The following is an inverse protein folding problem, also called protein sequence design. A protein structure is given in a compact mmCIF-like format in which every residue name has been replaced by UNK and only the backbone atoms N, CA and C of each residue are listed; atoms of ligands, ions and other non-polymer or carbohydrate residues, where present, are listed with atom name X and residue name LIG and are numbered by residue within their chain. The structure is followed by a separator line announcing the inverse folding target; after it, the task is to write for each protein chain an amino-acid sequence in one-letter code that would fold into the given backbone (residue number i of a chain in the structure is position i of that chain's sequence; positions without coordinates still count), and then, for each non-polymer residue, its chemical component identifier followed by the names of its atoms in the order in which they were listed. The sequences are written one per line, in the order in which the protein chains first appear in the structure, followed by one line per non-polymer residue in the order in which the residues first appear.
data_IF_747425870681
#
_entry.id   IF_747425870681
#
_cell.length_a   1.000
_cell.length_b   1.000
_cell.length_c   1.000
_cell.angle_alpha   90.00
_cell.angle_beta   90.00
_cell.angle_gamma   90.00
#
_symmetry.space_group_name_H-M   'P 1'
#
loop_
_entity.id
_entity.type
_entity.pdbx_description
1 polymer ?
#
# COMPACT_ATOMS: atom_id res chain seq x y z
N UNK A 1 16.70 29.89 -57.28
CA UNK A 1 16.25 28.28 -56.71
C UNK A 1 16.67 27.74 -55.12
N UNK A 2 16.73 28.34 -53.82
CA UNK A 2 16.90 27.74 -53.22
C UNK A 2 16.91 26.08 -53.00
N UNK A 3 18.40 25.69 -53.16
CA UNK A 3 18.36 24.10 -52.40
C UNK A 3 17.88 23.78 -51.40
N UNK A 4 16.80 23.56 -51.10
CA UNK A 4 16.78 22.49 -48.95
C UNK A 4 17.37 21.85 -49.51
N UNK A 5 18.76 21.71 -48.50
CA UNK A 5 19.67 20.63 -48.03
C UNK A 5 18.42 18.89 -47.88
N UNK A 6 18.70 18.25 -48.59
CA UNK A 6 17.67 17.12 -48.31
C UNK A 6 17.93 16.53 -46.85
N UNK A 7 17.46 15.80 -46.50
CA UNK A 7 17.02 14.78 -45.06
C UNK A 7 18.70 14.44 -44.46
N UNK A 8 19.50 14.87 -43.77
CA UNK A 8 20.70 14.71 -42.80
C UNK A 8 20.16 12.83 -42.99
N UNK A 9 21.40 12.16 -43.44
CA UNK A 9 21.46 10.52 -43.48
C UNK A 9 21.35 10.35 -41.90
N UNK A 10 20.16 9.37 -41.06
CA UNK A 10 20.89 8.63 -39.64
C UNK A 10 22.27 7.88 -39.53
N UNK A 11 22.27 8.99 -38.46
CA UNK A 11 24.16 7.75 -37.98
C UNK A 11 23.58 6.47 -37.50
N UNK A 12 24.31 5.06 -38.04
CA UNK A 12 23.99 4.00 -37.01
C UNK A 12 23.94 4.16 -35.69
N UNK A 13 22.81 3.07 -35.19
CA UNK A 13 23.19 3.34 -33.52
C UNK A 13 22.84 1.60 -33.57
N UNK A 14 23.39 0.85 -32.25
CA UNK A 14 23.23 0.00 -31.85
C UNK A 14 22.09 -0.10 -30.92
N UNK A 15 21.02 -1.11 -31.35
CA UNK A 15 19.63 -1.13 -30.32
C UNK A 15 20.11 -1.41 -29.17
N UNK A 16 20.77 -2.52 -29.12
CA UNK A 16 21.00 -3.51 -27.38
C UNK A 16 22.14 -2.17 -26.90
N UNK A 17 22.44 -1.85 -27.19
CA UNK A 17 23.03 -0.73 -26.22
C UNK A 17 22.30 0.14 -26.21
N UNK A 18 21.27 0.77 -26.76
CA UNK A 18 20.44 2.12 -26.50
C UNK A 18 19.49 0.90 -24.96
N UNK A 19 19.30 -0.30 -25.32
CA UNK A 19 18.12 -1.52 -25.02
C UNK A 19 18.69 -1.23 -23.39
N UNK A 20 20.16 -1.56 -23.06
CA UNK A 20 21.31 -1.60 -21.99
C UNK A 20 20.81 -0.70 -21.15
N UNK A 21 21.00 0.63 -21.94
CA UNK A 21 20.93 1.81 -20.82
C UNK A 21 19.98 2.43 -20.92
N UNK A 22 18.96 2.14 -21.58
CA UNK A 22 17.33 2.58 -21.02
C UNK A 22 17.09 1.27 -19.47
N UNK A 23 17.75 0.57 -19.62
CA UNK A 23 17.35 -0.53 -18.45
C UNK A 23 18.09 0.25 -17.11
N UNK A 24 19.72 0.75 -17.85
CA UNK A 24 20.32 0.83 -16.45
C UNK A 24 19.86 2.11 -15.82
N UNK A 25 18.69 3.38 -16.68
CA UNK A 25 18.19 4.42 -16.08
C UNK A 25 17.67 4.45 -14.86
N UNK A 26 17.46 3.13 -14.32
CA UNK A 26 16.25 3.11 -13.11
C UNK A 26 15.18 3.46 -13.05
N UNK A 27 13.85 2.73 -12.46
CA UNK A 27 13.04 2.89 -12.60
C UNK A 27 12.65 4.17 -11.31
N UNK A 28 13.39 5.55 -11.59
CA UNK A 28 12.79 6.21 -10.58
C UNK A 28 11.85 7.14 -10.31
N UNK A 29 10.44 7.66 -9.49
CA UNK A 29 9.59 8.14 -9.76
C UNK A 29 9.59 9.26 -10.03
N UNK A 30 10.09 10.10 -10.26
CA UNK A 30 10.54 11.40 -11.24
C UNK A 30 11.41 11.05 -12.72
N UNK A 31 10.27 11.56 -13.77
CA UNK A 31 10.60 10.99 -15.05
C UNK A 31 11.96 11.90 -15.84
N UNK A 32 12.85 12.16 -14.51
CA UNK A 32 13.63 13.21 -15.21
C UNK A 32 15.15 12.20 -15.84
N UNK A 33 15.17 11.00 -16.03
CA UNK A 33 16.17 10.18 -16.41
C UNK A 33 15.74 9.63 -17.83
N UNK A 34 14.87 10.12 -18.46
CA UNK A 34 14.15 9.70 -19.59
C UNK A 34 14.63 9.97 -20.81
N UNK A 35 13.44 9.88 -22.32
CA UNK A 35 13.84 10.34 -23.40
C UNK A 35 14.95 11.58 -23.66
N UNK A 36 14.92 12.33 -22.58
CA UNK A 36 15.37 14.13 -22.53
C UNK A 36 17.11 13.60 -22.04
N UNK A 37 17.08 12.50 -21.43
CA UNK A 37 18.58 12.05 -21.24
C UNK A 37 19.48 11.64 -22.34
N UNK A 38 18.88 10.99 -22.39
CA UNK A 38 19.32 9.77 -24.01
C UNK A 38 19.20 10.62 -25.61
N UNK A 39 18.63 11.59 -25.66
CA UNK A 39 18.45 12.34 -26.93
C UNK A 39 19.72 13.18 -27.38
N UNK A 40 20.06 13.60 -26.03
CA UNK A 40 21.54 14.24 -26.52
C UNK A 40 22.18 13.52 -27.14
N UNK A 41 22.58 12.03 -26.50
CA UNK A 41 23.60 11.01 -27.44
C UNK A 41 22.68 10.59 -28.77
N UNK A 42 21.90 10.76 -28.74
CA UNK A 42 20.96 9.52 -30.08
C UNK A 42 20.63 10.68 -30.94
N UNK A 43 20.30 11.98 -30.83
CA UNK A 43 19.75 12.85 -31.77
C UNK A 43 20.31 12.57 -32.95
N UNK A 44 21.32 12.54 -33.93
CA UNK A 44 21.78 11.74 -34.74
C UNK A 44 21.47 10.78 -35.83
N UNK A 45 20.79 10.08 -35.09
CA UNK A 45 20.35 8.43 -35.31
C UNK A 45 18.86 8.58 -34.85
N UNK A 46 18.16 8.81 -34.31
CA UNK A 46 16.74 8.55 -34.26
C UNK A 46 16.03 10.21 -33.55
N UNK A 47 14.78 10.29 -34.32
CA UNK A 47 14.09 11.33 -33.53
C UNK A 47 13.66 11.31 -32.54
N UNK A 48 13.14 12.22 -32.00
CA UNK A 48 13.00 12.33 -30.25
C UNK A 48 11.95 11.83 -30.00
N UNK A 49 10.86 11.50 -30.94
CA UNK A 49 9.62 10.75 -31.24
C UNK A 49 10.09 8.87 -31.10
N UNK A 50 10.92 8.94 -31.83
CA UNK A 50 11.15 7.19 -31.86
C UNK A 50 11.78 6.87 -30.53
N UNK A 51 12.80 7.67 -30.27
CA UNK A 51 13.68 7.27 -29.18
C UNK A 51 12.60 7.08 -27.95
N UNK A 52 11.76 8.34 -27.70
CA UNK A 52 10.86 7.79 -26.81
C UNK A 52 10.12 6.69 -26.54
N UNK A 53 9.38 6.34 -27.87
CA UNK A 53 8.73 5.09 -28.28
C UNK A 53 9.67 3.74 -27.88
N UNK A 54 10.98 3.80 -28.40
CA UNK A 54 11.82 3.16 -27.55
C UNK A 54 11.80 2.71 -26.01
N UNK A 55 11.89 3.42 -25.73
CA UNK A 55 11.91 4.17 -24.18
C UNK A 55 11.06 3.58 -23.45
N UNK A 56 9.46 3.57 -24.00
CA UNK A 56 7.65 3.34 -23.71
C UNK A 56 8.46 1.44 -23.80
N UNK A 57 8.61 1.63 -24.87
CA UNK A 57 8.51 0.25 -25.22
C UNK A 57 9.66 -0.85 -24.23
N UNK A 58 10.96 -0.04 -23.97
CA UNK A 58 11.68 -1.15 -22.97
C UNK A 58 11.38 -1.08 -21.46
N UNK A 59 10.92 -0.12 -20.83
CA UNK A 59 9.94 0.17 -19.79
C UNK A 59 9.11 -0.84 -19.66
N UNK A 60 8.00 -0.96 -20.83
CA UNK A 60 6.97 -1.80 -20.74
C UNK A 60 7.27 -3.11 -20.49
N UNK A 61 8.34 -3.56 -21.30
CA UNK A 61 8.80 -4.77 -21.01
C UNK A 61 9.42 -4.96 -19.90
N UNK A 62 10.41 -4.10 -19.13
CA UNK A 62 11.36 -4.45 -17.60
C UNK A 62 9.73 -4.92 -16.69
N UNK A 63 8.89 -3.65 -16.60
CA UNK A 63 7.84 -3.51 -15.86
C UNK A 63 6.88 -5.06 -16.07
N UNK A 64 6.90 -5.68 -17.17
CA UNK A 64 5.80 -6.94 -17.26
C UNK A 64 6.86 -8.18 -16.82
N UNK A 65 8.25 -8.17 -17.47
CA UNK A 65 9.17 -9.08 -16.50
C UNK A 65 9.18 -8.96 -15.49
N UNK A 66 9.60 -7.71 -14.53
CA UNK A 66 9.71 -7.88 -12.95
C UNK A 66 8.16 -8.10 -12.51
N UNK A 67 7.45 -7.52 -13.19
CA UNK A 67 5.38 -7.92 -12.53
C UNK A 67 5.72 -9.36 -12.42
N UNK A 68 6.12 -10.78 -13.64
CA UNK A 68 6.20 -12.16 -13.59
C UNK A 68 6.93 -12.76 -12.70
N UNK A 69 8.24 -11.73 -11.97
CA UNK A 69 8.23 -12.41 -10.84
C UNK A 69 8.13 -11.67 -9.10
N UNK A 70 7.20 -10.88 -9.84
CA UNK A 70 6.36 -10.82 -8.62
C UNK A 70 5.47 -11.99 -7.80
N UNK A 71 5.93 -12.50 -6.53
CA UNK A 71 4.68 -13.08 -5.86
C UNK A 71 4.19 -12.14 -5.33
N UNK A 72 2.49 -12.82 -5.61
CA UNK A 72 1.41 -12.08 -5.52
C UNK A 72 0.77 -12.95 -3.81
N UNK A 73 0.65 -11.96 -2.96
CA UNK A 73 0.30 -12.93 -1.44
C UNK A 73 -1.50 -12.05 -1.82
N UNK A 74 -2.05 -13.58 -1.62
CA UNK A 74 -3.36 -13.55 -1.44
C UNK A 74 -4.52 -13.45 -0.07
N UNK A 75 -4.42 -12.67 0.95
CA UNK A 75 -4.88 -12.90 1.99
C UNK A 75 -6.12 -13.07 2.34
N UNK A 76 -6.40 -14.82 2.17
CA UNK A 76 -8.26 -15.35 1.79
C UNK A 76 -8.77 -15.29 3.27
N UNK A 77 -8.03 -15.56 4.61
CA UNK A 77 -8.75 -15.80 5.47
C UNK A 77 -9.17 -14.94 6.34
N UNK A 78 -10.32 -14.30 6.73
CA UNK A 78 -10.48 -13.32 7.69
C UNK A 78 -9.92 -13.49 9.48
N UNK A 79 -9.86 -12.23 9.80
CA UNK A 79 -9.43 -12.27 10.91
C UNK A 79 -7.73 -12.67 10.85
N UNK A 80 -7.16 -12.80 10.04
CA UNK A 80 -5.23 -13.43 10.52
C UNK A 80 -4.59 -12.53 10.14
N UNK A 81 -5.06 -11.12 9.33
CA UNK A 81 -3.89 -10.48 8.97
C UNK A 81 -4.42 -9.22 8.72
N UNK A 82 -4.71 -7.79 9.65
CA UNK A 82 -5.01 -6.66 9.32
C UNK A 82 -3.87 -5.70 8.65
N UNK A 83 -4.33 -4.91 7.83
CA UNK A 83 -3.34 -3.88 7.83
C UNK A 83 -4.16 -2.44 8.12
N UNK A 84 -3.09 -1.39 8.33
CA UNK A 84 -3.10 0.00 8.99
C UNK A 84 -2.32 0.90 7.97
N UNK A 85 -2.62 1.65 7.67
CA UNK A 85 -2.50 2.98 6.66
C UNK A 85 -2.82 4.27 7.17
N UNK A 86 -1.91 5.45 6.58
CA UNK A 86 -2.56 6.77 6.79
C UNK A 86 -2.91 7.61 5.51
N UNK A 87 -3.97 8.64 5.38
CA UNK A 87 -3.94 8.73 4.62
C UNK A 87 -4.48 10.26 5.31
N UNK A 88 -3.71 11.49 4.42
CA UNK A 88 -4.08 12.66 4.76
C UNK A 88 -5.19 12.98 3.90
N UNK A 89 -6.28 14.52 4.53
CA UNK A 89 -7.20 15.08 3.96
C UNK A 89 -6.43 16.67 4.33
N UNK A 90 -6.73 17.24 3.10
CA UNK A 90 -6.43 18.94 2.97
C UNK A 90 -7.69 19.34 2.84
N UNK A 91 -7.95 20.00 4.39
CA UNK A 91 -9.72 20.37 4.16
C UNK A 91 -9.12 22.66 3.97
N UNK A 92 -8.25 22.54 3.11
CA UNK A 92 -8.06 24.15 3.16
C UNK A 92 -7.49 24.67 4.46
N UNK A 93 -8.33 25.85 4.33
CA UNK A 93 -8.35 26.78 5.54
C UNK A 93 -8.62 25.69 6.85
N UNK A 94 -9.52 24.88 7.22
CA UNK A 94 -10.03 24.34 7.91
C UNK A 94 -8.63 23.18 8.61
N UNK A 95 -7.23 23.35 8.03
CA UNK A 95 -6.60 22.39 8.28
C UNK A 95 -6.58 21.35 7.88
N UNK A 96 -5.61 20.02 7.90
CA UNK A 96 -5.61 19.25 7.81
C UNK A 96 -5.58 17.75 9.05
N UNK A 97 -6.19 16.64 8.07
CA UNK A 97 -6.44 15.59 9.04
C UNK A 97 -6.07 14.59 8.95
N UNK A 98 -5.47 13.65 9.50
CA UNK A 98 -4.83 11.97 9.21
C UNK A 98 -6.34 11.19 9.39
N UNK A 99 -6.76 10.36 8.50
CA UNK A 99 -7.35 9.24 8.99
C UNK A 99 -6.46 7.80 8.66
N UNK A 100 -5.94 7.03 9.91
CA UNK A 100 -5.42 5.69 10.16
C UNK A 100 -6.76 5.14 10.08
N UNK A 101 -6.70 4.35 8.61
CA UNK A 101 -7.20 3.39 8.32
C UNK A 101 -7.08 1.79 8.61
N UNK A 102 -7.92 1.24 8.75
CA UNK A 102 -7.74 -0.16 9.63
C UNK A 102 -8.50 -1.28 8.95
N UNK A 103 -7.94 -2.54 8.25
CA UNK A 103 -8.65 -3.23 7.52
C UNK A 103 -8.14 -4.70 7.78
N UNK A 104 -9.07 -5.55 7.79
CA UNK A 104 -8.53 -7.14 7.69
C UNK A 104 -8.63 -7.37 6.25
N UNK A 105 -7.71 -8.28 5.53
CA UNK A 105 -7.23 -8.53 4.44
C UNK A 105 -7.77 -9.21 3.70
N UNK A 106 -8.22 -10.30 4.62
CA UNK A 106 -9.34 -11.44 4.32
C UNK A 106 -10.79 -11.14 4.06
N UNK A 107 -11.44 -10.52 4.65
CA UNK A 107 -12.73 -9.93 4.34
C UNK A 107 -12.94 -8.19 3.56
N UNK A 108 -12.04 -7.88 3.83
CA UNK A 108 -12.09 -6.34 3.46
C UNK A 108 -12.72 -5.62 4.29
N UNK A 109 -12.92 -5.71 5.62
CA UNK A 109 -13.95 -5.13 6.49
C UNK A 109 -13.12 -4.23 7.16
N UNK A 110 -13.13 -2.94 7.09
CA UNK A 110 -12.72 -1.63 7.39
C UNK A 110 -13.24 -1.27 8.64
N UNK A 111 -12.45 -1.07 10.01
CA UNK A 111 -12.65 -0.79 11.21
C UNK A 111 -12.93 0.75 10.84
N UNK A 112 -13.53 1.20 11.74
CA UNK A 112 -13.54 2.87 12.39
C UNK A 112 -12.56 3.20 12.35
N UNK A 113 -12.23 4.10 11.75
CA UNK A 113 -10.53 4.93 11.60
C UNK A 113 -10.48 5.55 12.68
N UNK A 114 -9.01 5.46 13.02
CA UNK A 114 -8.72 6.74 13.74
C UNK A 114 -8.57 8.50 13.39
N UNK A 115 -9.00 8.95 13.87
CA UNK A 115 -9.30 10.45 12.70
C UNK A 115 -8.55 11.71 14.07
N UNK A 116 -8.00 12.25 13.22
CA UNK A 116 -7.17 13.39 14.11
C UNK A 116 -5.62 14.50 13.04
N UNK A 117 -5.15 15.35 14.04
CA UNK A 117 -4.50 16.35 13.07
C UNK A 117 -2.70 15.82 12.97
N UNK A 118 -2.51 14.76 14.13
CA UNK A 118 -1.51 14.45 13.93
C UNK A 118 -0.90 12.88 14.83
N UNK A 119 -2.41 11.86 14.97
CA UNK A 119 -2.08 10.86 15.71
C UNK A 119 -0.36 10.35 16.08
N UNK A 120 -0.72 10.27 17.61
CA UNK A 120 0.75 10.33 17.63
C UNK A 120 0.66 8.16 18.29
N UNK A 121 1.98 7.85 18.54
CA UNK A 121 1.89 6.40 18.85
C UNK A 121 0.77 6.04 19.91
N UNK A 122 1.03 6.60 20.88
CA UNK A 122 0.38 6.44 22.10
C UNK A 122 -1.38 6.24 21.85
N UNK A 123 -1.71 6.98 20.89
CA UNK A 123 -3.21 7.11 20.54
C UNK A 123 -3.52 6.42 19.47
N UNK A 124 -2.33 6.03 18.89
CA UNK A 124 -2.43 4.67 17.79
C UNK A 124 -2.74 3.29 18.53
N UNK A 125 -1.79 3.34 19.25
CA UNK A 125 -1.78 1.99 20.85
C UNK A 125 -3.21 1.99 21.10
N UNK A 126 -3.71 2.68 21.54
CA UNK A 126 -5.25 3.12 22.37
C UNK A 126 -6.12 2.31 21.48
N UNK A 127 -6.23 2.84 20.10
CA UNK A 127 -6.39 2.66 19.00
C UNK A 127 -6.77 0.96 18.86
N UNK A 128 -5.45 0.55 18.69
CA UNK A 128 -5.38 -0.93 18.29
C UNK A 128 -6.05 -1.94 19.35
N UNK A 129 -5.57 -1.42 20.41
CA UNK A 129 -6.29 -2.23 22.05
C UNK A 129 -7.60 -1.98 21.85
N UNK A 130 -8.36 -0.64 21.88
CA UNK A 130 -9.63 -0.80 21.50
C UNK A 130 -10.31 -1.99 20.17
N UNK A 131 -9.53 -2.08 19.58
CA UNK A 131 -9.99 -2.75 18.12
C UNK A 131 -9.92 -4.32 18.76
N UNK A 132 -8.79 -4.08 19.41
CA UNK A 132 -8.16 -6.00 19.94
C UNK A 132 -9.49 -6.54 20.38
N UNK A 133 -9.73 -5.68 21.67
CA UNK A 133 -10.97 -6.11 22.55
C UNK A 133 -12.02 -6.61 21.98
N UNK A 134 -12.74 -5.52 21.00
CA UNK A 134 -13.57 -5.72 20.72
C UNK A 134 -13.53 -6.60 19.38
N UNK A 135 -13.00 -6.94 18.64
CA UNK A 135 -13.20 -7.68 17.17
C UNK A 135 -12.13 -9.09 17.37
N UNK A 136 -11.25 -8.80 18.35
CA UNK A 136 -10.56 -10.22 18.57
C UNK A 136 -8.92 -9.78 17.65
N UNK A 137 -7.79 -9.95 18.40
CA UNK A 137 -6.70 -9.49 17.20
C UNK A 137 -6.22 -10.48 16.46
N UNK A 138 -5.62 -10.11 15.42
CA UNK A 138 -5.04 -10.51 14.04
C UNK A 138 -4.09 -11.35 14.56
N UNK A 139 -3.74 -11.97 14.00
CA UNK A 139 -2.10 -12.57 14.13
C UNK A 139 -1.13 -11.65 13.82
N UNK A 140 -1.36 -11.20 12.46
CA UNK A 140 -0.43 -9.93 12.03
C UNK A 140 -1.17 -8.98 11.99
N UNK A 141 -0.54 -8.09 11.73
CA UNK A 141 -0.47 -6.28 12.07
C UNK A 141 0.20 -5.57 10.88
N UNK A 142 0.26 -6.05 9.32
CA UNK A 142 1.22 -5.18 8.10
C UNK A 142 0.51 -3.57 8.45
N UNK A 143 1.94 -2.59 8.19
CA UNK A 143 2.06 -1.54 8.23
C UNK A 143 3.05 -1.09 7.81
N UNK A 144 2.93 0.38 7.29
CA UNK A 144 4.19 1.21 6.46
C UNK A 144 5.28 1.45 7.42
N UNK A 145 6.16 2.28 7.07
CA UNK A 145 7.72 2.52 7.79
C UNK A 145 7.82 3.63 8.57
N UNK A 146 5.54 4.24 8.68
CA UNK A 146 6.12 5.94 9.33
C UNK A 146 6.10 5.46 10.75
N UNK A 147 6.94 6.18 11.62
CA UNK A 147 7.12 6.33 12.24
C UNK A 147 6.58 6.77 13.77
N UNK A 148 5.44 6.73 13.44
CA UNK A 148 3.88 6.92 14.75
C UNK A 148 3.19 5.70 14.69
N UNK A 149 3.56 4.54 13.37
CA UNK A 149 3.17 3.33 13.28
C UNK A 149 4.25 2.29 13.86
N UNK A 150 5.51 2.53 13.58
CA UNK A 150 6.35 2.03 14.23
C UNK A 150 6.72 2.62 15.76
N UNK A 151 6.07 2.95 16.70
CA UNK A 151 6.29 3.78 17.85
C UNK A 151 6.39 2.29 19.06
N UNK A 152 7.33 2.40 19.80
CA UNK A 152 7.33 1.39 21.12
C UNK A 152 5.87 1.60 21.29
N UNK A 153 5.09 2.30 21.79
CA UNK A 153 3.57 2.15 22.43
C UNK A 153 3.05 1.29 21.59
N UNK A 154 3.06 1.17 20.20
CA UNK A 154 2.50 -0.07 19.23
C UNK A 154 2.66 -1.11 19.42
N UNK A 155 3.79 -1.11 18.98
CA UNK A 155 4.96 -2.47 19.31
C UNK A 155 3.92 -3.03 20.65
N UNK A 156 4.53 -2.26 21.57
CA UNK A 156 3.63 -2.83 23.11
C UNK A 156 2.59 -3.68 23.47
N UNK A 157 1.36 -2.64 22.34
CA UNK A 157 0.38 -3.33 22.27
C UNK A 157 0.41 -4.73 21.52
N UNK A 158 1.20 -4.90 20.28
CA UNK A 158 1.06 -6.07 19.64
C UNK A 158 1.69 -6.95 20.22
N UNK A 159 2.47 -7.04 21.26
CA UNK A 159 3.59 -8.15 21.78
C UNK A 159 2.17 -8.70 22.76
N UNK A 160 1.63 -7.43 23.46
CA UNK A 160 0.57 -7.80 24.55
C UNK A 160 -0.10 -9.08 24.19
N UNK A 161 -0.65 -8.60 22.83
CA UNK A 161 -1.53 -9.25 22.18
C UNK A 161 -1.42 -10.51 20.95
N UNK A 162 0.04 -10.55 21.19
CA UNK A 162 1.11 -11.71 20.28
C UNK A 162 0.26 -11.05 18.82
N UNK A 163 0.68 -10.53 19.04
CA UNK A 163 0.52 -9.71 16.89
C UNK A 163 1.55 -9.81 16.24
N UNK A 164 2.02 -10.23 15.41
CA UNK A 164 3.34 -10.10 14.63
C UNK A 164 3.45 -8.68 14.08
N UNK A 165 4.34 -7.57 13.61
CA UNK A 165 4.34 -6.57 12.99
C UNK A 165 4.53 -6.81 11.25
N UNK A 166 4.14 -6.49 10.44
CA UNK A 166 4.59 -7.08 9.13
C UNK A 166 4.84 -5.38 8.51
N UNK A 167 6.20 -5.00 8.96
CA UNK A 167 6.62 -3.52 8.18
C UNK A 167 6.83 -4.05 6.66
N UNK A 168 6.39 -2.82 6.19
CA UNK A 168 7.09 -2.84 4.72
C UNK A 168 8.04 -2.79 3.89
N UNK A 169 8.73 -3.36 3.05
CA UNK A 169 10.15 -3.40 2.47
C UNK A 169 9.89 -2.03 2.03
N UNK A 170 11.31 -1.84 1.85
CA UNK A 170 11.82 -0.32 1.34
C UNK A 170 11.78 -0.49 -0.08
N UNK A 171 11.10 0.84 -0.65
CA UNK A 171 10.55 1.21 -1.84
C UNK A 171 9.79 0.03 -2.71
N UNK A 172 9.20 -1.02 -1.52
CA UNK A 172 8.24 -1.67 -2.31
C UNK A 172 6.99 -1.14 -2.58
N UNK A 173 6.73 -0.34 -3.08
CA UNK A 173 5.19 -0.18 -3.39
C UNK A 173 3.74 -0.73 -3.14
N UNK A 174 4.43 -2.08 -4.23
CA UNK A 174 3.42 -3.04 -4.70
C UNK A 174 2.83 -4.07 -3.14
N UNK A 175 3.60 -4.17 -2.00
CA UNK A 175 3.49 -4.42 -1.03
C UNK A 175 1.98 -4.36 -0.14
N UNK A 176 1.72 -3.06 -0.51
CA UNK A 176 0.73 -2.50 -0.05
C UNK A 176 -0.36 -2.40 -1.01
N UNK A 177 -0.54 -2.42 -1.91
CA UNK A 177 -1.72 -2.24 -2.84
C UNK A 177 -2.97 -2.70 -2.35
N UNK A 178 -3.14 -3.96 -1.29
CA UNK A 178 -4.31 -3.74 -0.69
C UNK A 178 -4.97 -2.87 0.35
N UNK A 179 -4.28 -1.97 0.87
CA UNK A 179 -4.61 -1.29 1.91
C UNK A 179 -4.60 0.14 1.11
N UNK A 180 -3.81 0.13 -0.02
CA UNK A 180 -3.99 1.58 -1.38
C UNK A 180 -5.39 1.43 -1.45
N UNK A 181 -6.01 0.71 -2.50
CA UNK A 181 -6.81 0.34 -2.68
C UNK A 181 -7.82 1.06 -1.69
N UNK A 182 -8.06 -0.15 -0.87
CA UNK A 182 -8.79 0.10 0.89
C UNK A 182 -8.62 1.73 0.59
N UNK A 183 -7.57 2.32 0.54
CA UNK A 183 -7.94 4.14 0.88
C UNK A 183 -8.42 4.88 -0.43
N UNK A 184 -8.29 4.48 -1.56
CA UNK A 184 -8.54 4.79 -2.20
C UNK A 184 -10.46 4.66 -2.69
N UNK A 185 -10.64 3.59 -2.19
CA UNK A 185 -12.32 3.68 -2.20
C UNK A 185 -12.91 4.74 -0.67
N UNK A 186 -12.13 4.50 0.19
CA UNK A 186 -12.36 5.50 1.26
C UNK A 186 -12.35 6.59 0.93
N UNK A 187 -11.71 7.43 0.43
CA UNK A 187 -11.45 8.77 -0.04
C UNK A 187 -12.18 9.10 -1.04
N UNK A 188 -12.84 8.54 -2.01
CA UNK A 188 -14.12 8.96 -3.10
C UNK A 188 -15.11 9.02 -2.48
N UNK A 189 -15.28 7.49 -1.86
CA UNK A 189 -16.84 8.14 -0.82
C UNK A 189 -16.86 8.67 0.17
N UNK A 190 -15.68 9.30 1.04
CA UNK A 190 -15.87 10.45 2.06
C UNK A 190 -15.63 11.85 1.33
N UNK A 191 -15.67 12.12 -0.05
CA UNK A 191 -15.25 13.57 -0.32
C UNK A 191 -16.79 13.43 -1.22
N UNK A 192 -17.02 12.23 -1.58
CA UNK A 192 -19.12 12.29 -2.06
C UNK A 192 -19.88 13.12 -0.90
N UNK A 193 -19.85 12.31 0.15
CA UNK A 193 -20.16 12.55 1.33
C UNK A 193 -19.97 13.69 2.10
N UNK A 194 -19.12 14.52 2.43
CA UNK A 194 -18.57 15.58 2.52
C UNK A 194 -19.38 16.69 1.41
N UNK A 195 -19.56 16.42 0.48
CA UNK A 195 -19.85 17.21 -0.64
C UNK A 195 -21.61 17.29 -0.79
N UNK A 196 -22.02 16.49 0.04
CA UNK A 196 -23.44 16.47 0.51
C UNK A 196 -24.20 17.43 1.90
N UNK A 197 -23.21 17.95 2.30
CA UNK A 197 -23.37 18.72 3.50
C UNK A 197 -23.99 17.98 4.61
N UNK A 198 -23.87 16.35 4.68
CA UNK A 198 -24.85 15.75 5.51
C UNK A 198 -23.93 15.13 6.90
N UNK A 199 -23.75 16.31 7.75
CA UNK A 199 -22.92 16.40 8.92
C UNK A 199 -23.63 17.00 10.14
N UNK A 200 -23.68 16.40 11.07
CA UNK A 200 -24.43 16.85 12.17
C UNK A 200 -23.45 17.16 13.17
N UNK A 201 -21.97 17.32 13.16
CA UNK A 201 -21.06 17.08 14.10
C UNK A 201 -20.07 17.91 14.11
N UNK A 202 -19.54 18.78 15.04
CA UNK A 202 -18.41 19.42 15.36
C UNK A 202 -17.05 18.68 14.54
N UNK A 203 -16.78 17.69 14.58
CA UNK A 203 -15.85 16.43 13.80
C UNK A 203 -16.42 15.81 12.55
N UNK A 204 -16.66 16.64 11.42
CA UNK A 204 -17.41 16.16 10.47
C UNK A 204 -16.59 15.08 9.83
N UNK A 205 -15.04 15.21 9.54
CA UNK A 205 -14.36 14.35 8.96
C UNK A 205 -14.22 12.98 9.41
N UNK A 206 -14.57 12.26 10.91
CA UNK A 206 -14.17 11.74 11.70
C UNK A 206 -15.47 10.56 11.98
N UNK A 207 -16.78 11.39 12.15
CA UNK A 207 -17.82 11.01 12.24
C UNK A 207 -18.50 10.32 10.31
N UNK A 208 -18.07 11.48 9.47
CA UNK A 208 -18.00 10.85 7.96
C UNK A 208 -17.58 9.82 7.81
N UNK A 209 -16.04 9.65 7.66
CA UNK A 209 -14.99 8.54 7.84
C UNK A 209 -15.77 7.04 8.69
N UNK A 210 -16.31 6.98 9.32
CA UNK A 210 -17.19 5.88 9.99
C UNK A 210 -18.17 5.42 9.43
N UNK A 211 -19.40 5.95 9.09
CA UNK A 211 -20.31 6.02 7.66
C UNK A 211 -19.84 5.57 6.96
N UNK A 212 -18.95 5.92 6.11
CA UNK A 212 -18.47 4.98 5.14
C UNK A 212 -17.61 4.16 5.29
N UNK A 213 -17.15 4.21 6.33
CA UNK A 213 -16.67 2.49 6.73
C UNK A 213 -17.80 1.51 6.57
N UNK A 214 -18.62 1.69 7.17
CA UNK A 214 -19.52 1.01 7.70
C UNK A 214 -20.89 1.15 6.46
N UNK A 215 -20.74 1.84 5.70
CA UNK A 215 -21.26 1.82 4.53
C UNK A 215 -20.86 0.71 3.52
N UNK A 216 -19.34 0.57 3.76
CA UNK A 216 -18.60 0.33 2.14
C UNK A 216 -18.94 -1.15 2.61
N UNK A 217 -18.64 -1.79 4.36
CA UNK A 217 -18.69 -3.16 4.53
C UNK A 217 -20.18 -3.60 4.92
N UNK A 218 -20.95 -3.14 3.73
CA UNK A 218 -22.44 -3.32 3.93
C UNK A 218 -22.72 -3.61 2.27
N UNK A 219 -21.37 -3.12 1.25
CA UNK A 219 -21.56 -3.23 0.24
C UNK A 219 -21.21 -4.75 -0.07
N UNK A 220 -22.13 -5.51 -1.85
CA UNK A 220 -21.64 -6.84 -2.11
C UNK A 220 -20.24 -6.40 -2.85
N UNK A 221 -19.33 -7.43 -2.58
CA UNK A 221 -18.18 -7.65 -3.32
C UNK A 221 -18.19 -8.42 -4.10
N UNK A 222 -17.93 -8.73 -5.80
CA UNK A 222 -17.34 -9.70 -6.15
C UNK A 222 -16.60 -10.43 -5.83
N UNK A 223 -15.36 -9.89 -4.93
CA UNK A 223 -13.67 -10.80 -4.63
C UNK A 223 -14.23 -11.86 -3.53
N UNK A 224 -15.50 -11.42 -2.87
CA UNK A 224 -15.88 -12.30 -1.55
C UNK A 224 -17.22 -13.35 -2.27
N UNK A 225 -17.16 -13.45 -3.21
CA UNK A 225 -18.13 -13.97 -3.91
C UNK A 225 -19.74 -13.66 -3.54
N UNK A 226 -20.18 -12.05 -4.14
CA UNK A 226 -21.21 -11.72 -3.76
C UNK A 226 -21.64 -11.82 -2.27
N UNK A 227 -20.90 -11.59 -1.49
CA UNK A 227 -20.91 -11.54 0.00
C UNK A 227 -20.60 -10.23 0.70
N UNK A 228 -21.01 -9.64 1.60
CA UNK A 228 -20.60 -8.57 2.03
C UNK A 228 -19.67 -8.61 3.07
N UNK A 229 -18.49 -7.52 3.34
CA UNK A 229 -17.19 -7.20 4.00
C UNK A 229 -17.53 -7.96 5.72
N UNK A 230 -18.71 -7.18 6.14
CA UNK A 230 -20.04 -7.30 7.29
C UNK A 230 -20.14 -9.15 7.28
N UNK A 231 -20.77 -9.38 6.05
CA UNK A 231 -21.18 -10.77 6.48
C UNK A 231 -19.57 -11.92 6.51
N UNK A 232 -18.60 -11.74 5.79
CA UNK A 232 -17.65 -12.54 5.69
C UNK A 232 -16.51 -12.72 7.09
N UNK A 233 -16.86 -11.20 7.48
CA UNK A 233 -16.18 -10.77 8.34
C UNK A 233 -16.83 -10.97 10.06
N UNK A 234 -17.90 -11.40 9.71
CA UNK A 234 -18.34 -11.93 11.48
C UNK A 234 -19.17 -13.28 11.04
N UNK A 235 -19.16 -14.13 9.83
CA UNK A 235 -19.46 -14.99 9.68
C UNK A 235 -18.52 -16.20 10.17
N UNK A 236 -19.11 -17.06 11.34
CA UNK A 236 -18.48 -18.17 12.11
C UNK A 236 -17.95 -19.51 11.79
N UNK A 237 -17.95 -19.40 9.50
CA UNK A 237 -17.20 -20.30 9.26
C UNK A 237 -16.10 -19.94 8.56
N UNK A 238 -15.03 -21.24 8.68
CA UNK A 238 -13.31 -20.90 8.30
C UNK A 238 -12.65 -19.98 9.23
N UNK A 239 -12.92 -19.53 9.89
CA UNK A 239 -12.30 -18.38 11.11
C UNK A 239 -11.37 -19.16 11.88
N UNK A 240 -10.50 -19.01 11.97
CA UNK A 240 -9.42 -19.34 13.11
C UNK A 240 -9.53 -18.67 14.34
N UNK A 241 -10.15 -19.30 15.62
CA UNK A 241 -10.72 -18.99 16.75
C UNK A 241 -9.07 -19.23 17.95
N UNK A 242 -7.89 -18.62 17.94
CA UNK A 242 -7.28 -19.08 18.35
C UNK A 242 -7.30 -18.42 20.28
N UNK A 243 -7.23 -19.52 21.02
CA UNK A 243 -7.11 -19.15 22.61
C UNK A 243 -6.18 -18.23 22.68
N UNK A 244 -5.48 -17.65 24.03
CA UNK A 244 -4.59 -16.84 24.31
C UNK A 244 -3.12 -17.56 24.07
N UNK A 245 -3.64 -18.90 24.64
CA UNK A 245 -2.64 -19.85 25.04
C UNK A 245 -1.87 -20.17 23.15
N UNK A 246 -2.68 -20.62 22.55
CA UNK A 246 -2.08 -21.22 20.99
C UNK A 246 -1.86 -19.81 20.14
N UNK A 247 -2.25 -18.38 20.49
CA UNK A 247 -1.98 -17.43 20.16
C UNK A 247 -0.53 -16.96 20.61
N UNK A 248 -0.05 -17.05 22.01
CA UNK A 248 1.42 -17.00 22.27
C UNK A 248 2.08 -18.27 21.49
N UNK A 249 2.01 -19.53 21.27
CA UNK A 249 2.41 -19.99 20.78
C UNK A 249 2.79 -20.13 19.54
N UNK A 250 2.20 -19.41 18.51
CA UNK A 250 2.48 -19.08 16.98
C UNK A 250 3.07 -18.04 17.20
N UNK A 251 3.14 -16.92 17.88
CA UNK A 251 3.61 -15.90 18.18
C UNK A 251 5.10 -16.32 18.28
N UNK A 252 5.24 -16.65 19.21
CA UNK A 252 6.65 -17.75 19.88
C UNK A 252 7.95 -17.84 18.53
N UNK A 253 6.68 -19.15 18.05
CA UNK A 253 7.19 -20.29 16.75
C UNK A 253 7.97 -19.26 15.30
N UNK A 254 6.82 -18.34 15.28
CA UNK A 254 7.22 -17.01 14.33
C UNK A 254 8.36 -16.33 14.52
N UNK A 255 8.45 -15.67 15.48
CA UNK A 255 9.31 -14.58 16.24
C UNK A 255 10.64 -15.47 15.73
N UNK A 256 10.93 -16.59 16.62
CA UNK A 256 12.22 -17.53 16.90
C UNK A 256 12.58 -17.39 14.80
N UNK A 257 11.81 -17.59 14.26
CA UNK A 257 11.62 -18.34 12.78
C UNK A 257 12.38 -17.25 11.79
N UNK A 258 11.80 -16.15 12.73
CA UNK A 258 12.28 -14.36 11.72
C UNK A 258 13.99 -14.32 12.16
N UNK A 259 13.92 -14.61 13.65
CA UNK A 259 15.20 -13.83 14.16
C UNK A 259 16.40 -15.24 13.63
N UNK A 260 16.13 -16.52 13.43
CA UNK A 260 17.21 -17.24 12.79
C UNK A 260 17.33 -16.75 11.62
N UNK A 261 16.07 -16.28 10.40
CA UNK A 261 16.47 -15.90 9.30
C UNK A 261 17.76 -14.57 9.15
N UNK A 262 16.80 -13.54 10.15
CA UNK A 262 17.72 -12.56 10.25
C UNK A 262 19.18 -12.99 10.28
N UNK A 263 19.33 -13.44 11.61
CA UNK A 263 20.83 -14.08 11.79
C UNK A 263 21.78 -14.89 10.24
N UNK A 264 20.99 -15.49 9.86
CA UNK A 264 21.33 -16.45 8.88
C UNK A 264 21.30 -15.09 7.68
N UNK A 265 20.65 -14.42 7.25
CA UNK A 265 21.60 -13.20 6.52
C UNK A 265 22.53 -12.22 6.80
N UNK A 266 22.34 -11.58 8.21
CA UNK A 266 24.04 -11.30 8.88
C UNK A 266 25.04 -12.06 8.76
N UNK A 267 25.17 -13.43 8.47
CA UNK A 267 26.02 -14.59 8.35
C UNK A 267 26.57 -14.30 6.81
N UNK A 268 25.76 -13.93 5.94
CA UNK A 268 25.83 -13.96 4.51
C UNK A 268 26.68 -12.88 3.70
N UNK A 269 26.60 -11.36 4.25
CA UNK A 269 26.95 -10.44 4.17
C UNK A 269 28.31 -10.07 4.64
#
# INVERSE_FOLDING_TARGET
MFNRPGPKKAEPFDPSALDAEIRLLGHGVKRSAGTTKLYGRYQGSLSRRDLSRMVGQVRHHSVADHRRDLRRIDWLVPRVVWAMDVTEYDLGGAGRVHLHNTQDLGSRYKFSPLAGECPVGEEIAGYLTEKFFRFGPPLFLKRDNAGNLNHAAVDGVLAEFFVLPLNSPEYYAPYNGAIEESQREMKTCLWEKLALGILPSPDPIAMCAEVVAHDLNHRLRPCLQGKTSCQVFFSSEGKPVFSKLERREIYDVLLERVERILESMNQSG
#
